data_IF_014556163326
#
_entry.id   IF_014556163326
#
_cell.length_a   1.000
_cell.length_b   1.000
_cell.length_c   1.000
_cell.angle_alpha   90.00
_cell.angle_beta   90.00
_cell.angle_gamma   90.00
#
_symmetry.space_group_name_H-M   'P 1'
#
loop_
_entity.id
_entity.type
_entity.pdbx_description
1 polymer ?
#
# COMPACT_ATOMS: atom_id res chain seq x y z
N UNK A 1 -8.36 10.10 -21.10
CA UNK A 1 -9.63 8.90 -20.98
C UNK A 1 -9.63 9.18 -19.17
N UNK A 2 -8.65 8.73 -18.84
CA UNK A 2 -8.40 8.46 -16.90
C UNK A 2 -8.44 9.98 -16.41
N UNK A 3 -8.21 11.15 -16.46
CA UNK A 3 -8.47 11.94 -16.24
C UNK A 3 -10.07 12.50 -15.93
N UNK A 4 -10.71 12.33 -17.29
CA UNK A 4 -11.79 12.59 -17.44
C UNK A 4 -12.79 11.62 -16.24
N UNK A 5 -12.71 10.35 -16.44
CA UNK A 5 -13.53 9.70 -15.16
C UNK A 5 -13.44 9.38 -13.97
N UNK A 6 -12.32 10.32 -13.36
CA UNK A 6 -11.58 10.74 -11.99
C UNK A 6 -12.99 12.30 -11.66
N UNK A 7 -12.64 13.16 -12.72
CA UNK A 7 -13.71 14.37 -12.85
C UNK A 7 -15.08 14.36 -12.82
N UNK A 8 -15.41 13.12 -13.54
CA UNK A 8 -16.98 12.74 -13.18
C UNK A 8 -17.38 12.55 -11.83
N UNK A 9 -16.55 10.94 -11.84
CA UNK A 9 -16.62 10.39 -10.58
C UNK A 9 -16.58 12.19 -9.13
N UNK A 10 -15.26 12.52 -9.05
CA UNK A 10 -15.37 13.96 -8.44
C UNK A 10 -16.29 14.92 -8.36
N UNK A 11 -16.81 15.40 -9.61
CA UNK A 11 -18.42 15.66 -9.35
C UNK A 11 -19.32 15.15 -8.86
N UNK A 12 -19.47 14.32 -9.08
CA UNK A 12 -20.75 13.14 -8.73
C UNK A 12 -20.62 13.25 -7.36
N UNK A 13 -19.45 12.78 -6.69
CA UNK A 13 -19.48 12.35 -5.14
C UNK A 13 -19.83 14.46 -4.59
N UNK A 14 -19.41 15.53 -5.03
CA UNK A 14 -19.63 16.85 -4.50
C UNK A 14 -21.53 17.12 -4.28
N UNK A 15 -21.63 16.20 -5.52
CA UNK A 15 -23.51 16.54 -5.27
C UNK A 15 -24.30 16.35 -4.04
N UNK A 16 -23.56 15.49 -3.67
CA UNK A 16 -23.78 14.65 -2.36
C UNK A 16 -23.72 15.58 -1.08
N UNK A 17 -24.41 15.23 0.01
CA UNK A 17 -24.42 15.83 0.94
C UNK A 17 -23.32 15.57 2.04
N UNK A 18 -23.01 16.94 3.00
CA UNK A 18 -21.29 16.53 3.21
C UNK A 18 -20.76 15.43 4.04
N UNK A 19 -22.05 14.89 4.65
CA UNK A 19 -21.84 13.58 6.10
C UNK A 19 -21.87 12.63 4.91
N UNK A 20 -21.92 12.06 3.54
CA UNK A 20 -21.79 11.44 2.64
C UNK A 20 -20.77 11.28 1.63
N UNK A 21 -20.58 12.75 1.79
CA UNK A 21 -18.63 12.95 1.11
C UNK A 21 -18.05 12.26 2.37
N UNK A 22 -18.05 12.64 3.69
CA UNK A 22 -17.12 12.30 4.44
C UNK A 22 -17.11 11.04 4.64
N UNK A 23 -18.21 10.13 4.31
CA UNK A 23 -18.33 8.71 4.98
C UNK A 23 -17.38 7.88 3.60
N UNK A 24 -17.63 8.68 2.09
CA UNK A 24 -16.76 7.81 0.92
C UNK A 24 -15.67 8.33 1.55
N UNK A 25 -14.66 9.05 1.77
CA UNK A 25 -13.24 9.96 2.05
C UNK A 25 -12.75 9.20 3.36
N UNK A 26 -13.82 8.49 4.54
CA UNK A 26 -13.13 7.72 5.44
C UNK A 26 -12.77 5.77 4.83
N UNK A 27 -14.52 5.68 4.19
CA UNK A 27 -14.22 4.49 3.11
C UNK A 27 -12.84 3.96 2.21
N UNK A 28 -12.89 5.00 1.06
CA UNK A 28 -11.40 5.17 0.43
C UNK A 28 -10.28 4.94 1.43
N UNK A 29 -9.99 5.48 2.74
CA UNK A 29 -8.71 5.80 3.18
C UNK A 29 -8.40 4.39 4.08
N UNK A 30 -9.92 4.10 4.45
CA UNK A 30 -9.50 2.47 4.85
C UNK A 30 -9.29 1.39 4.12
N UNK A 31 -9.69 1.49 2.79
CA UNK A 31 -9.65 0.77 1.90
C UNK A 31 -7.85 0.24 1.23
N UNK A 32 -7.73 2.05 1.12
CA UNK A 32 -5.74 1.95 0.77
C UNK A 32 -5.10 1.56 1.70
N UNK A 33 -5.51 1.82 3.48
CA UNK A 33 -4.72 1.45 4.80
C UNK A 33 -4.94 -0.05 4.57
N UNK A 34 -5.72 -0.91 4.15
CA UNK A 34 -6.29 -2.20 4.38
C UNK A 34 -5.05 -3.38 3.04
N UNK A 35 -4.91 -2.35 2.13
CA UNK A 35 -4.32 -3.09 1.07
C UNK A 35 -2.69 -2.83 1.26
N UNK A 36 -2.23 -1.54 2.04
CA UNK A 36 -0.88 -1.16 2.27
C UNK A 36 -0.83 -2.67 3.61
N UNK A 37 -1.45 -2.66 4.64
CA UNK A 37 -1.15 -3.83 5.36
C UNK A 37 -1.27 -5.02 4.70
N UNK A 38 -1.27 -5.70 4.05
CA UNK A 38 -1.74 -7.04 3.17
C UNK A 38 -0.30 -6.87 2.12
N UNK A 39 -0.39 -5.84 1.71
CA UNK A 39 1.32 -5.54 0.93
C UNK A 39 2.47 -5.88 2.04
N UNK A 40 2.91 -5.17 3.40
CA UNK A 40 3.69 -5.72 4.51
C UNK A 40 3.52 -6.52 5.09
N UNK A 41 2.03 -7.76 5.32
CA UNK A 41 2.16 -8.79 5.57
C UNK A 41 2.37 -10.00 4.64
N UNK A 42 2.30 -9.88 2.64
CA UNK A 42 2.84 -10.67 2.21
C UNK A 42 4.47 -10.32 2.31
N UNK A 43 4.66 -8.99 2.26
CA UNK A 43 6.63 -9.26 2.20
C UNK A 43 7.41 -9.78 3.67
N UNK A 44 6.57 -9.42 4.39
CA UNK A 44 6.65 -10.10 5.73
C UNK A 44 6.67 -11.94 6.00
N UNK A 45 5.74 -12.39 5.30
CA UNK A 45 5.97 -13.62 5.07
C UNK A 45 7.02 -14.45 3.94
N UNK A 46 7.62 -13.34 2.69
CA UNK A 46 8.47 -13.66 2.03
C UNK A 46 9.70 -13.83 2.76
N UNK A 47 10.04 -12.83 3.67
CA UNK A 47 11.19 -12.83 4.55
C UNK A 47 11.38 -13.61 5.21
N UNK A 48 10.20 -13.94 5.65
CA UNK A 48 10.31 -15.21 7.06
C UNK A 48 10.57 -16.35 6.26
N UNK A 49 10.03 -16.80 5.45
CA UNK A 49 10.33 -18.04 4.16
C UNK A 49 11.81 -17.97 3.73
N UNK A 50 12.29 -16.79 3.15
CA UNK A 50 13.88 -16.57 3.14
C UNK A 50 14.40 -17.27 3.94
N UNK A 51 14.74 -16.14 5.09
CA UNK A 51 15.68 -17.01 6.56
C UNK A 51 15.51 -17.84 6.91
N UNK A 52 14.08 -18.68 6.70
CA UNK A 52 14.03 -20.18 7.23
C UNK A 52 14.75 -21.01 6.34
N UNK A 53 14.72 -20.74 4.64
CA UNK A 53 15.22 -21.24 3.57
C UNK A 53 16.95 -21.29 3.59
N UNK A 54 17.05 -20.22 4.50
CA UNK A 54 18.47 -19.99 4.12
C UNK A 54 19.13 -19.68 2.80
N UNK A 55 17.66 -18.52 1.91
CA UNK A 55 18.02 -17.75 1.08
C UNK A 55 17.97 -16.17 1.39
N UNK A 56 19.19 -16.08 2.50
CA UNK A 56 19.44 -15.20 2.87
C UNK A 56 21.06 -14.59 2.97
N UNK A 57 21.80 -13.30 2.56
CA UNK A 57 22.96 -12.77 2.85
C UNK A 57 23.40 -13.14 4.08
N UNK A 58 24.19 -13.27 4.68
CA UNK A 58 25.10 -13.16 5.96
C UNK A 58 26.29 -12.63 5.64
N UNK A 59 26.54 -11.25 6.67
CA UNK A 59 27.93 -10.64 6.35
C UNK A 59 27.96 -9.97 7.51
N UNK A 60 28.77 -9.11 7.68
CA UNK A 60 29.24 -7.55 8.38
C UNK A 60 28.46 -6.06 7.97
N UNK A 61 28.56 -5.27 8.23
CA UNK A 61 27.99 -4.48 7.57
C UNK A 61 28.81 -3.80 6.61
N UNK A 62 30.08 -3.69 6.48
CA UNK A 62 31.44 -3.69 5.58
C UNK A 62 30.86 -4.29 4.39
N UNK A 63 30.67 -5.42 4.94
CA UNK A 63 30.11 -6.89 3.62
C UNK A 63 28.92 -6.13 2.96
N UNK A 64 28.10 -5.83 3.48
CA UNK A 64 26.86 -5.02 2.70
C UNK A 64 27.33 -4.01 1.65
N UNK A 65 27.97 -2.95 2.67
CA UNK A 65 28.40 -1.95 2.52
C UNK A 65 29.33 -1.79 0.48
N UNK A 66 29.87 -2.91 0.44
CA UNK A 66 30.38 -3.53 -0.92
C UNK A 66 29.73 -4.03 -1.88
N UNK A 67 28.53 -4.41 -1.42
CA UNK A 67 27.68 -4.49 -2.36
C UNK A 67 26.39 -4.08 -2.72
N UNK A 68 26.49 -2.41 -2.24
CA UNK A 68 25.66 -1.80 -3.01
C UNK A 68 26.24 -1.07 -4.12
#
# INVERSE_FOLDING_TARGET
MKESVINDILQNVSTLPLDEQDFIVQTISRRMHEVRRNEIAERAKEAEYNYNTGNVTSGTVNDLMKKL
#
